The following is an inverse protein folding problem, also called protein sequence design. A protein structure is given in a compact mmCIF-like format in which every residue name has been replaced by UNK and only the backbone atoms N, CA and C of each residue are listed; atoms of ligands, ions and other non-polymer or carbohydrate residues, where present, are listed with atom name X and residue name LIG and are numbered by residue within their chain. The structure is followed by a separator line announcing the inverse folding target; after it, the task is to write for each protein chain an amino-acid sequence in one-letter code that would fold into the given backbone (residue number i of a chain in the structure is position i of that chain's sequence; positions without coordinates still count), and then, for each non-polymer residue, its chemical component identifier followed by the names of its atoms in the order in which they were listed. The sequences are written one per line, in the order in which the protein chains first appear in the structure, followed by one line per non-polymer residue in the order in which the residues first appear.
data_IF_355619339657
#
_entry.id   IF_355619339657
#
_cell.length_a   1.000
_cell.length_b   1.000
_cell.length_c   1.000
_cell.angle_alpha   90.00
_cell.angle_beta   90.00
_cell.angle_gamma   90.00
#
_symmetry.space_group_name_H-M   'P 1'
#
loop_
_entity.id
_entity.type
_entity.pdbx_description
1 polymer ?
#
# COMPACT_ATOMS: atom_id res chain seq x y z
N UNK A 1 -9.22 15.51 -11.81
CA UNK A 1 -8.30 15.02 -12.54
C UNK A 1 -8.53 14.80 -13.50
N UNK A 2 -8.07 14.15 -14.95
CA UNK A 2 -8.42 13.58 -16.08
C UNK A 2 -8.31 12.04 -15.53
N UNK A 3 -8.76 11.81 -16.19
CA UNK A 3 -9.62 9.67 -16.06
C UNK A 3 -8.34 9.49 -16.28
N UNK A 4 -8.28 8.28 -15.30
CA UNK A 4 -6.83 7.54 -15.57
C UNK A 4 -6.93 5.98 -16.62
N UNK A 5 -5.75 5.87 -17.21
CA UNK A 5 -6.17 4.57 -18.12
C UNK A 5 -6.36 3.33 -17.28
N UNK A 6 -5.87 3.59 -15.82
CA UNK A 6 -5.96 2.54 -15.32
C UNK A 6 -7.77 2.34 -14.66
N UNK A 7 -8.48 3.20 -14.77
CA UNK A 7 -9.86 3.18 -14.48
C UNK A 7 -11.27 2.62 -15.23
N UNK A 8 -10.08 2.46 -16.53
CA UNK A 8 -11.25 1.64 -17.71
C UNK A 8 -10.12 0.48 -17.63
N UNK A 9 -9.74 0.07 -16.77
CA UNK A 9 -8.94 -1.57 -17.29
C UNK A 9 -9.20 -2.25 -16.00
N UNK A 10 -9.99 -1.63 -14.80
CA UNK A 10 -10.43 -2.31 -13.46
C UNK A 10 -11.69 -3.11 -14.10
N UNK A 11 -11.37 -4.51 -13.59
CA UNK A 11 -12.50 -4.92 -13.88
C UNK A 11 -12.99 -5.38 -12.74
N UNK A 12 -14.71 -5.62 -13.05
CA UNK A 12 -15.44 -6.14 -11.48
C UNK A 12 -14.80 -7.65 -11.38
N UNK A 13 -14.72 -8.68 -10.64
CA UNK A 13 -15.00 -9.81 -10.49
C UNK A 13 -16.17 -10.23 -9.29
N UNK A 14 -17.62 -10.63 -9.82
CA UNK A 14 -18.37 -10.90 -8.56
C UNK A 14 -18.30 -12.28 -7.85
N UNK A 15 -18.36 -11.80 -6.80
CA UNK A 15 -18.53 -13.23 -5.94
C UNK A 15 -17.27 -13.42 -5.31
N UNK A 16 -16.43 -13.02 -5.62
CA UNK A 16 -14.71 -13.41 -4.78
C UNK A 16 -14.23 -12.29 -3.75
N UNK A 17 -13.61 -12.66 -2.85
CA UNK A 17 -13.61 -14.05 -2.72
C UNK A 17 -14.49 -14.63 -1.88
N UNK A 18 -15.69 -14.33 -1.94
CA UNK A 18 -16.78 -14.98 -1.31
C UNK A 18 -18.35 -14.20 -1.45
N UNK A 19 -19.21 -15.13 -1.87
CA UNK A 19 -20.33 -14.37 -2.50
C UNK A 19 -20.68 -12.93 -1.72
N UNK A 20 -21.51 -12.23 -2.58
CA UNK A 20 -22.01 -10.64 -2.13
C UNK A 20 -20.78 -9.88 -2.40
N UNK A 21 -18.97 -10.14 -2.10
CA UNK A 21 -18.30 -8.94 -2.67
C UNK A 21 -18.42 -9.21 -4.70
N UNK A 22 -18.10 -7.93 -5.24
CA UNK A 22 -17.87 -7.06 -6.17
C UNK A 22 -15.87 -6.81 -5.47
N UNK A 23 -14.87 -7.96 -6.50
CA UNK A 23 -13.63 -7.85 -6.29
C UNK A 23 -13.10 -6.67 -7.71
N UNK A 24 -12.33 -5.79 -7.08
CA UNK A 24 -11.18 -4.53 -8.22
C UNK A 24 -10.27 -5.28 -8.64
N UNK A 25 -10.52 -6.21 -9.47
CA UNK A 25 -9.10 -6.82 -10.12
C UNK A 25 -8.52 -5.84 -11.26
N UNK A 26 -7.02 -5.73 -10.63
CA UNK A 26 -6.17 -4.80 -11.25
C UNK A 26 -5.52 -5.44 -12.07
N UNK A 27 -5.22 -6.50 -12.76
CA UNK A 27 -4.39 -7.72 -13.50
C UNK A 27 -4.13 -6.93 -14.54
N UNK A 28 -5.30 -6.19 -15.09
CA UNK A 28 -5.49 -5.89 -16.68
C UNK A 28 -4.89 -4.51 -16.55
N UNK A 29 -4.77 -3.29 -15.53
CA UNK A 29 -3.86 -2.47 -15.77
C UNK A 29 -2.02 -2.59 -15.83
N UNK A 30 -1.65 -3.97 -15.05
CA UNK A 30 -0.51 -4.71 -14.98
C UNK A 30 -0.16 -4.83 -17.23
N UNK A 31 -1.10 -5.31 -17.32
CA UNK A 31 -0.79 -5.86 -18.67
C UNK A 31 -0.58 -4.46 -19.68
N UNK A 32 -0.95 -3.38 -19.13
CA UNK A 32 -1.25 -2.24 -20.13
C UNK A 32 0.05 -1.60 -19.74
N UNK A 33 1.62 -1.70 -20.45
CA UNK A 33 2.45 -0.77 -19.74
C UNK A 33 2.28 0.74 -19.86
N UNK A 34 1.39 1.53 -20.43
CA UNK A 34 0.95 3.17 -20.10
C UNK A 34 0.01 3.53 -19.12
N UNK A 35 -0.94 2.35 -19.01
CA UNK A 35 -1.72 2.36 -17.43
C UNK A 35 -1.03 2.25 -16.47
N UNK A 36 -0.25 1.27 -15.95
CA UNK A 36 1.21 0.64 -15.09
C UNK A 36 1.81 2.35 -14.76
N UNK A 37 2.52 2.68 -15.66
CA UNK A 37 3.50 4.26 -15.61
C UNK A 37 2.56 4.67 -15.11
N UNK A 38 1.49 5.48 -15.76
CA UNK A 38 0.76 6.49 -15.03
C UNK A 38 0.51 5.98 -13.73
N UNK A 39 -0.02 5.23 -13.26
CA UNK A 39 0.02 4.83 -11.81
C UNK A 39 1.59 4.99 -10.96
N UNK A 40 2.24 4.51 -11.38
CA UNK A 40 3.41 4.70 -10.57
C UNK A 40 4.31 6.16 -10.90
N UNK A 41 3.92 7.20 -11.79
CA UNK A 41 4.65 8.32 -12.07
C UNK A 41 3.92 8.85 -10.68
N UNK A 42 2.33 8.95 -10.87
CA UNK A 42 1.35 9.97 -9.89
C UNK A 42 1.74 9.73 -8.68
N UNK A 43 2.17 8.24 -8.36
CA UNK A 43 2.55 7.79 -6.66
C UNK A 43 3.91 7.85 -6.09
N UNK A 44 5.21 8.09 -7.25
CA UNK A 44 5.83 8.98 -7.26
C UNK A 44 6.13 10.57 -7.54
N UNK A 45 5.25 11.32 -7.78
CA UNK A 45 5.30 12.72 -7.72
C UNK A 45 4.49 12.78 -6.02
N UNK A 46 3.64 12.27 -5.93
CA UNK A 46 2.98 11.97 -3.96
C UNK A 46 4.20 12.09 -3.29
N UNK A 47 4.79 10.34 -3.52
CA UNK A 47 5.99 10.02 -2.29
C UNK A 47 7.11 11.24 -2.58
N UNK A 48 7.64 12.16 -3.67
CA UNK A 48 8.72 12.95 -3.79
C UNK A 48 8.03 14.01 -3.08
N UNK A 49 6.58 14.61 -2.99
CA UNK A 49 6.54 15.45 -2.35
C UNK A 49 5.97 15.79 -1.19
N UNK A 50 6.06 14.71 -0.36
CA UNK A 50 5.86 13.91 0.95
C UNK A 50 7.46 14.28 1.42
N UNK A 51 8.64 14.36 0.67
CA UNK A 51 9.71 13.78 1.27
C UNK A 51 10.18 12.61 1.49
N UNK A 52 9.61 11.67 1.02
CA UNK A 52 9.99 10.38 1.16
C UNK A 52 11.32 10.10 1.07
N UNK A 53 11.93 8.89 2.06
CA UNK A 53 13.43 8.16 2.14
C UNK A 53 13.04 7.41 1.61
N UNK A 54 12.39 6.34 2.00
CA UNK A 54 12.07 4.59 2.21
C UNK A 54 10.71 4.74 1.57
N UNK A 55 10.57 3.67 0.94
CA UNK A 55 8.97 3.08 0.21
C UNK A 55 9.35 1.51 1.06
N UNK A 56 8.01 1.68 1.50
CA UNK A 56 7.21 0.05 2.30
C UNK A 56 6.50 -0.25 1.40
N UNK A 57 6.54 -1.45 0.55
CA UNK A 57 5.15 -2.02 0.38
C UNK A 57 4.82 -2.89 1.25
N UNK A 58 3.55 -3.41 1.01
CA UNK A 58 2.61 -3.97 1.67
C UNK A 58 2.35 -5.14 0.98
N UNK A 59 2.67 -6.79 1.57
CA UNK A 59 2.58 -7.71 0.52
C UNK A 59 1.46 -8.01 0.30
N UNK A 60 0.96 -8.53 -1.24
CA UNK A 60 2.29 -8.67 -2.17
C UNK A 60 1.97 -7.52 -2.99
N UNK A 61 0.75 -7.06 -3.58
CA UNK A 61 0.42 -6.52 -4.54
C UNK A 61 0.91 -4.87 -3.85
N UNK A 62 0.81 -3.97 -3.14
CA UNK A 62 2.23 -3.78 -2.57
C UNK A 62 3.43 -3.52 -2.98
N UNK A 63 4.13 -4.57 -3.47
CA UNK A 63 5.19 -4.64 -3.88
C UNK A 63 5.41 -4.56 -5.46
N UNK A 64 4.20 -4.57 -6.33
CA UNK A 64 4.14 -4.48 -7.24
C UNK A 64 4.08 -2.90 -7.90
N UNK A 65 3.78 -2.02 -6.86
CA UNK A 65 3.79 -0.62 -7.22
C UNK A 65 4.53 -0.02 -6.28
N UNK A 66 4.96 -0.13 -5.68
CA UNK A 66 6.30 0.22 -4.44
C UNK A 66 7.59 -0.05 -5.37
N UNK A 67 7.87 -1.21 -5.80
CA UNK A 67 9.14 -1.37 -6.57
C UNK A 67 9.65 -0.36 -7.63
N UNK A 68 8.80 -0.24 -8.31
CA UNK A 68 8.93 0.96 -9.31
C UNK A 68 8.89 2.13 -8.84
N UNK A 69 8.19 2.12 -8.08
CA UNK A 69 8.44 4.18 -7.34
C UNK A 69 9.52 4.15 -6.28
N UNK A 70 9.90 3.22 -5.64
CA UNK A 70 11.25 3.53 -5.03
C UNK A 70 12.44 3.62 -6.09
N UNK A 71 12.61 2.70 -6.99
CA UNK A 71 13.34 2.70 -8.25
C UNK A 71 13.12 4.24 -9.02
N UNK A 72 12.25 4.48 -9.38
CA UNK A 72 11.60 5.73 -9.71
C UNK A 72 12.29 6.90 -8.81
N UNK A 73 12.44 7.40 -7.77
CA UNK A 73 12.76 8.37 -7.00
C UNK A 73 14.81 7.48 -6.52
N UNK A 74 15.14 6.54 -6.58
CA UNK A 74 16.51 6.25 -5.99
C UNK A 74 16.57 6.62 -5.01
N UNK A 75 15.30 5.57 -4.11
CA UNK A 75 15.22 5.17 -2.71
C UNK A 75 15.26 3.60 -2.30
N UNK A 76 15.95 2.99 -0.95
CA UNK A 76 15.59 2.00 -0.54
C UNK A 76 14.15 1.49 -0.48
N UNK A 77 14.24 0.52 -0.51
CA UNK A 77 12.64 -0.24 -0.61
C UNK A 77 12.17 -1.27 0.34
N UNK A 78 11.78 -1.46 1.37
CA UNK A 78 11.87 -2.51 2.57
C UNK A 78 10.49 -3.15 2.76
N UNK A 79 10.37 -4.10 3.07
CA UNK A 79 8.80 -5.18 3.18
C UNK A 79 8.21 -5.14 4.07
N UNK A 80 6.90 -5.05 4.43
CA UNK A 80 5.83 -5.97 5.05
C UNK A 80 5.37 -6.71 4.91
N UNK A 81 5.71 -7.59 4.99
CA UNK A 81 4.86 -8.96 4.57
C UNK A 81 4.27 -9.92 5.97
N UNK A 82 3.46 -11.30 5.41
CA UNK A 82 2.50 -12.03 6.60
C UNK A 82 3.82 -12.57 7.50
N UNK A 83 3.02 -13.51 8.45
CA UNK A 83 3.98 -14.05 9.19
C UNK A 83 4.70 -15.42 8.34
N UNK A 84 6.32 -15.65 9.05
CA UNK A 84 6.86 -16.60 8.71
C UNK A 84 7.17 -16.56 7.39
N UNK A 85 7.88 -15.29 6.50
CA UNK A 85 8.05 -14.98 5.32
C UNK A 85 9.16 -14.12 5.41
N UNK A 86 9.75 -13.67 6.95
CA UNK A 86 10.66 -12.43 6.72
C UNK A 86 12.17 -13.62 7.30
N UNK A 87 13.45 -14.00 6.70
CA UNK A 87 13.87 -14.86 7.43
C UNK A 87 14.96 -14.21 8.61
N UNK A 88 15.13 -12.80 8.45
CA UNK A 88 15.87 -12.39 9.94
C UNK A 88 14.90 -11.69 11.12
N UNK A 89 15.85 -11.09 11.74
CA UNK A 89 15.43 -10.51 13.27
C UNK A 89 13.80 -9.46 12.84
N UNK A 90 12.53 -10.22 13.57
CA UNK A 90 12.20 -9.31 13.05
C UNK A 90 10.80 -8.85 14.10
N UNK A 91 9.76 -7.66 13.95
CA UNK A 91 8.47 -7.23 14.60
C UNK A 91 7.36 -7.79 14.10
N UNK A 92 6.28 -7.87 14.47
CA UNK A 92 4.99 -8.40 14.40
C UNK A 92 4.17 -7.24 14.71
N UNK A 93 3.08 -7.73 13.95
CA UNK A 93 1.69 -6.34 13.74
C UNK A 93 0.69 -7.16 13.86
N UNK A 94 -0.46 -7.54 15.32
CA UNK A 94 -1.75 -8.33 14.33
C UNK A 94 -2.91 -7.25 14.10
N UNK A 95 -3.81 -7.36 13.63
CA UNK A 95 -5.03 -6.67 13.10
C UNK A 95 -6.07 -7.32 12.90
N UNK A 96 -7.10 -6.53 12.74
CA UNK A 96 -8.57 -7.39 13.03
C UNK A 96 -9.13 -6.84 11.32
N UNK A 97 -9.82 -8.32 11.16
CA UNK A 97 -10.29 -8.61 10.01
C UNK A 97 -11.63 -8.30 10.59
N UNK A 98 -12.51 -8.75 9.33
CA UNK A 98 -14.28 -8.64 9.26
C UNK A 98 -14.30 -10.33 9.80
N UNK A 99 -13.71 -11.26 9.73
CA UNK A 99 -13.73 -12.41 10.58
C UNK A 99 -12.19 -12.82 10.79
N UNK A 100 -11.81 -12.96 11.88
CA UNK A 100 -10.36 -13.14 12.72
C UNK A 100 -9.47 -12.08 12.73
N UNK A 101 -8.38 -12.10 12.55
CA UNK A 101 -6.99 -11.15 12.64
C UNK A 101 -6.08 -11.96 11.81
N UNK A 102 -4.98 -10.89 10.97
CA UNK A 102 -4.02 -11.09 10.88
C UNK A 102 -2.94 -10.68 11.59
N UNK A 103 -1.61 -11.11 10.44
CA UNK A 103 -0.22 -10.88 11.30
C UNK A 103 0.74 -10.39 10.27
N UNK A 104 0.84 -8.88 9.90
CA UNK A 104 2.23 -8.37 9.43
C UNK A 104 3.80 -8.60 9.71
N UNK A 105 4.66 -8.87 9.29
CA UNK A 105 5.79 -8.74 10.05
C UNK A 105 6.79 -7.84 9.21
N UNK A 106 7.66 -7.43 9.48
CA UNK A 106 8.45 -6.39 9.09
C UNK A 106 10.49 -6.76 9.65
N UNK A 107 11.26 -6.78 8.99
CA UNK A 107 12.88 -6.54 9.45
C UNK A 107 12.89 -5.58 10.94
N UNK A 108 13.65 -6.12 11.69
CA UNK A 108 14.24 -5.09 12.46
C UNK A 108 15.17 -3.73 11.96
N UNK A 109 15.67 -3.94 10.85
CA UNK A 109 16.40 -3.29 10.36
C UNK A 109 15.98 -2.20 8.67
N UNK A 110 14.97 -2.75 8.84
CA UNK A 110 13.93 -2.53 7.63
C UNK A 110 13.77 -0.85 7.96
N UNK A 111 14.38 -0.21 8.62
CA UNK A 111 13.41 1.36 8.71
C UNK A 111 14.30 2.01 9.91
N UNK A 112 15.32 2.82 9.27
CA UNK A 112 16.12 3.60 10.17
C UNK A 112 15.64 5.08 11.73
N UNK A 113 16.01 4.90 12.24
CA UNK A 113 15.38 6.12 13.33
C UNK A 113 15.11 7.30 12.52
N UNK A 114 13.81 7.83 12.67
CA UNK A 114 13.76 9.49 11.73
C UNK A 114 13.33 9.38 10.60
N UNK A 115 13.80 8.21 9.87
CA UNK A 115 13.71 8.52 8.16
C UNK A 115 12.20 8.12 8.09
N UNK A 116 11.70 8.83 6.99
CA UNK A 116 10.59 9.39 6.33
C UNK A 116 10.21 8.17 5.56
N UNK A 117 8.66 7.70 5.72
CA UNK A 117 8.51 6.00 5.03
C UNK A 117 7.13 6.52 4.39
N UNK A 118 7.24 6.40 3.26
CA UNK A 118 6.01 6.02 2.11
C UNK A 118 5.69 4.80 2.03
N UNK A 119 4.42 4.47 2.38
CA UNK A 119 4.10 3.17 2.19
C UNK A 119 2.48 3.20 1.14
N UNK A 120 3.21 1.59 0.60
CA UNK A 120 2.32 1.86 -0.50
C UNK A 120 1.62 0.39 -0.99
N UNK A 121 0.24 0.25 -1.42
CA UNK A 121 -0.58 -1.15 -1.81
C UNK A 121 -1.20 -0.90 -2.62
N UNK A 122 -1.89 -1.87 -3.45
CA UNK A 122 -2.90 -1.86 -4.24
C UNK A 122 -4.69 -1.05 -3.79
N UNK A 123 -4.67 -1.55 -3.26
CA UNK A 123 -6.09 -1.13 -2.62
C UNK A 123 -6.47 -0.34 -1.30
N UNK A 124 -6.99 0.61 -0.80
CA UNK A 124 -7.65 0.79 0.73
C UNK A 124 -9.13 0.48 0.89
N UNK A 125 -8.98 -0.64 1.52
CA UNK A 125 -10.40 -0.85 2.10
C UNK A 125 -10.68 -0.67 3.40
N UNK A 126 -10.63 -1.33 4.51
CA UNK A 126 -10.79 -0.93 5.59
C UNK A 126 -10.08 -0.38 6.54
N UNK A 127 -8.69 -0.28 5.94
CA UNK A 127 -7.19 0.34 6.21
C UNK A 127 -6.50 -0.47 7.65
N UNK A 128 -6.87 -1.69 7.93
CA UNK A 128 -6.70 -2.39 8.94
C UNK A 128 -5.22 -2.98 8.88
N UNK A 129 -4.48 -3.39 7.46
CA UNK A 129 -2.97 -3.97 7.16
C UNK A 129 -2.37 -2.75 7.18
N UNK A 130 -2.93 -1.40 6.29
CA UNK A 130 -1.87 0.16 6.67
C UNK A 130 -2.01 0.53 7.55
N UNK A 131 -3.17 0.30 8.67
CA UNK A 131 -2.65 0.49 10.22
C UNK A 131 -1.44 -0.34 10.48
N UNK A 132 -1.72 -1.41 10.74
CA UNK A 132 -0.53 -2.29 11.49
C UNK A 132 0.94 -1.67 10.27
N UNK A 133 1.05 -1.87 8.86
CA UNK A 133 2.34 -1.47 8.59
C UNK A 133 2.74 -0.24 9.04
N UNK A 134 1.98 0.69 9.71
CA UNK A 134 2.02 1.76 10.21
C UNK A 134 2.72 1.64 11.63
N UNK A 135 2.27 1.41 12.36
CA UNK A 135 2.67 0.73 13.95
C UNK A 135 4.02 -0.31 13.64
N UNK A 136 4.12 -0.89 12.55
CA UNK A 136 5.39 -1.69 12.51
C UNK A 136 6.74 -0.40 12.12
N UNK A 137 6.45 0.49 11.32
CA UNK A 137 6.91 1.66 11.42
C UNK A 137 7.51 2.35 12.41
N UNK A 138 6.39 3.03 13.12
CA UNK A 138 6.54 3.90 13.83
C UNK A 138 7.21 3.23 15.53
N UNK A 139 7.12 1.50 15.52
CA UNK A 139 7.95 1.00 16.12
C UNK A 139 9.52 0.91 15.99
N UNK A 140 9.82 0.73 14.79
CA UNK A 140 11.22 1.37 14.10
C UNK A 140 11.53 2.71 14.60
N UNK A 141 10.76 3.07 14.91
CA UNK A 141 11.33 5.27 15.17
C UNK A 141 11.10 5.91 13.81
N UNK A 142 10.41 4.66 12.68
CA UNK A 142 10.63 6.03 11.53
C UNK A 142 8.95 6.96 11.69
N UNK A 143 9.33 7.47 10.46
CA UNK A 143 7.99 8.41 9.98
C UNK A 143 7.34 8.36 9.18
N UNK A 144 6.23 7.61 9.31
CA UNK A 144 5.05 8.03 8.17
C UNK A 144 4.89 8.87 7.99
N UNK A 145 4.84 9.62 6.29
CA UNK A 145 4.95 10.79 5.11
C UNK A 145 3.88 10.53 5.14
N UNK A 146 3.44 9.50 3.87
CA UNK A 146 2.18 9.02 3.46
C UNK A 146 1.63 8.13 3.27
N UNK A 147 0.58 7.71 2.65
CA UNK A 147 0.23 6.25 2.01
C UNK A 147 -0.17 6.48 0.34
N UNK A 148 0.14 5.69 -0.79
CA UNK A 148 -0.27 5.65 -1.92
C UNK A 148 -0.85 4.18 -2.39
N UNK A 149 -2.20 4.30 -3.10
CA UNK A 149 -2.79 3.50 -3.30
C UNK A 149 -3.34 3.42 -4.51
N UNK A 150 -3.68 2.91 -5.39
CA UNK A 150 -3.87 2.76 -6.67
C UNK A 150 -5.93 2.52 -6.77
N UNK A 151 -6.08 1.89 -5.85
CA UNK A 151 -7.90 1.90 -5.45
C UNK A 151 -8.28 1.92 -4.38
N UNK A 152 -9.14 3.13 -3.82
CA UNK A 152 -10.07 2.80 -2.78
C UNK A 152 -11.35 2.75 -2.92
N UNK A 153 -12.17 1.69 -1.72
CA UNK A 153 -13.39 1.80 -1.54
C UNK A 153 -13.68 2.58 -0.52
N UNK A 154 -14.44 3.82 -1.12
CA UNK A 154 -14.75 4.64 -0.35
C UNK A 154 -15.69 4.68 1.21
N UNK A 155 -16.90 3.49 0.89
CA UNK A 155 -17.84 3.42 1.13
C UNK A 155 -17.33 2.16 2.24
N UNK A 156 -15.63 1.97 2.63
CA UNK A 156 -15.53 0.88 3.60
C UNK A 156 -15.33 1.96 4.97
N UNK A 157 -14.74 3.29 4.56
CA UNK A 157 -14.06 4.28 5.38
C UNK A 157 -12.89 3.98 5.85
N UNK A 158 -12.36 3.07 4.85
CA UNK A 158 -10.65 2.92 5.64
C UNK A 158 -9.25 4.41 5.93
N UNK A 159 -10.30 5.84 5.40
CA UNK A 159 -9.35 6.77 5.93
C UNK A 159 -9.69 6.59 7.40
N UNK A 160 -10.78 6.68 7.40
CA UNK A 160 -10.46 6.75 9.32
C UNK A 160 -9.91 6.02 10.55
N UNK A 161 -8.91 4.98 9.95
CA UNK A 161 -8.67 4.13 10.79
C UNK A 161 -6.83 4.81 10.50
N UNK A 162 -6.78 5.72 9.23
CA UNK A 162 -5.54 6.54 8.79
C UNK A 162 -5.16 8.26 8.88
N UNK A 163 -6.34 8.54 9.56
CA UNK A 163 -6.42 10.24 9.86
C UNK A 163 -5.44 10.83 10.25
N UNK A 164 -4.27 10.05 10.93
CA UNK A 164 -3.46 10.94 11.46
C UNK A 164 -2.14 11.04 10.01
N UNK A 165 -2.82 10.44 8.73
CA UNK A 165 -2.07 10.24 8.05
C UNK A 165 -2.71 10.98 6.32
N UNK A 166 -1.34 11.28 5.62
CA UNK A 166 -1.38 11.65 4.37
C UNK A 166 -2.08 10.95 3.09
N UNK A 167 -3.14 10.90 2.86
CA UNK A 167 -3.43 9.30 1.59
C UNK A 167 -3.17 9.93 0.46
N UNK A 168 -2.93 9.30 -0.45
CA UNK A 168 -2.91 9.06 -1.79
C UNK A 168 -3.66 7.96 -2.74
N UNK A 169 -5.01 8.53 -2.86
CA UNK A 169 -5.70 7.55 -3.87
C UNK A 169 -5.98 7.70 -5.00
N UNK A 170 -5.88 7.01 -6.27
CA UNK A 170 -6.01 7.41 -8.25
C UNK A 170 -7.06 7.12 -7.77
N UNK A 171 -8.27 6.22 -7.47
CA UNK A 171 -9.30 5.73 -8.12
C UNK A 171 -9.99 5.73 -6.91
N UNK A 172 -11.53 5.89 -6.27
CA UNK A 172 -12.24 6.02 -5.93
C UNK A 172 -13.75 5.57 -6.50
N UNK A 173 -14.09 4.08 -5.80
CA UNK A 173 -15.08 3.35 -5.73
C UNK A 173 -16.29 3.26 -4.46
#
# INVERSE_FOLDING_TARGET
MAKLLAEDLIRDVPDFPKPGIIFKDIHPVLQVPQAFREVCDLMIEDAKSKGAEVIVGIESRGFIFGVPIALGLDLPFALTRKIGKLPYDKITEEYDLEYGSATIEMHVDAIAPGQRVYVVDDLLATGGTAEAAAKLIERLNGTVCGFGFMVELGFLNGRDRLEKYDICSLINY
#
